data_IF_353284223118
#
_entry.id   IF_353284223118
#
_cell.length_a   1.000
_cell.length_b   1.000
_cell.length_c   1.000
_cell.angle_alpha   90.00
_cell.angle_beta   90.00
_cell.angle_gamma   90.00
#
_symmetry.space_group_name_H-M   'P 1'
#
loop_
_entity.id
_entity.type
_entity.pdbx_description
1 polymer ?
#
# COMPACT_ATOMS: atom_id res chain seq x y z
N UNK A 1 23.58 -2.62 78.27
CA UNK A 1 23.09 -1.89 77.18
C UNK A 1 23.74 -1.69 75.93
N UNK A 2 24.78 -2.30 75.75
CA UNK A 2 25.33 -2.19 73.82
C UNK A 2 24.47 -3.35 73.27
N UNK A 3 23.93 -4.47 73.51
CA UNK A 3 23.46 -5.15 72.30
C UNK A 3 21.60 -4.99 72.26
N UNK A 4 21.19 -4.13 73.13
CA UNK A 4 20.05 -3.69 72.98
C UNK A 4 20.61 -2.50 71.76
N UNK A 5 21.43 -1.36 71.40
CA UNK A 5 21.56 -0.60 70.19
C UNK A 5 21.75 -1.34 69.18
N UNK A 6 22.85 -2.27 69.05
CA UNK A 6 23.00 -3.38 68.05
C UNK A 6 21.84 -3.94 67.48
N UNK A 7 21.02 -4.47 68.33
CA UNK A 7 19.91 -5.18 67.71
C UNK A 7 19.14 -4.08 66.97
N UNK A 8 18.74 -2.74 67.66
CA UNK A 8 18.12 -1.53 67.01
C UNK A 8 18.61 -1.11 65.79
N UNK A 9 20.20 -0.82 65.73
CA UNK A 9 21.06 -0.78 64.60
C UNK A 9 20.45 -1.68 63.02
N UNK A 10 20.82 -2.95 63.32
CA UNK A 10 20.39 -4.13 62.42
C UNK A 10 19.44 -4.17 62.00
N UNK A 11 17.73 -4.16 62.93
CA UNK A 11 16.58 -3.87 62.89
C UNK A 11 16.42 -2.88 61.35
N UNK A 12 16.64 -1.46 61.77
CA UNK A 12 16.63 -0.45 60.96
C UNK A 12 17.61 -0.26 60.06
N UNK A 13 18.75 -1.48 59.69
CA UNK A 13 19.03 -1.43 58.67
C UNK A 13 18.74 -2.51 57.82
N UNK A 14 18.10 -3.78 57.87
CA UNK A 14 17.21 -4.77 57.30
C UNK A 14 15.98 -4.02 56.77
N UNK A 15 15.29 -3.19 57.88
CA UNK A 15 13.98 -2.26 57.50
C UNK A 15 14.21 -1.71 56.04
N UNK A 16 15.38 -1.13 56.17
CA UNK A 16 15.94 -0.55 55.12
C UNK A 16 16.00 -0.67 53.38
N UNK A 17 16.94 -2.08 54.08
CA UNK A 17 17.31 -2.92 52.88
C UNK A 17 16.12 -3.42 52.32
N UNK A 18 15.03 -4.45 52.81
CA UNK A 18 13.73 -4.37 52.39
C UNK A 18 12.94 -3.09 52.05
N UNK A 19 12.74 -1.63 52.42
CA UNK A 19 12.12 -0.87 51.19
C UNK A 19 13.01 -0.68 49.94
N UNK A 20 14.28 -0.86 50.02
CA UNK A 20 15.32 -0.79 48.61
C UNK A 20 14.98 -2.41 47.70
N UNK A 21 14.80 -3.21 47.95
CA UNK A 21 14.16 -4.36 47.34
C UNK A 21 13.24 -3.98 46.60
N UNK A 22 11.81 -3.58 47.42
CA UNK A 22 10.47 -3.27 47.14
C UNK A 22 10.19 -2.43 45.92
N UNK A 23 11.45 -1.82 46.02
CA UNK A 23 11.49 -0.06 44.67
C UNK A 23 11.45 -0.62 43.40
N UNK A 24 12.18 -1.85 43.12
CA UNK A 24 12.46 -2.10 41.84
C UNK A 24 11.46 -3.30 41.06
N UNK A 25 9.99 -2.90 41.89
CA UNK A 25 8.75 -3.72 40.67
C UNK A 25 8.26 -3.02 39.78
N UNK A 26 9.03 -2.56 39.19
CA UNK A 26 8.01 -1.60 38.28
C UNK A 26 8.19 -2.76 36.76
N UNK A 27 7.11 -3.14 36.76
CA UNK A 27 6.27 -4.33 35.29
C UNK A 27 6.16 -3.17 34.08
N UNK A 28 6.90 -2.69 33.19
CA UNK A 28 6.53 -1.77 32.26
C UNK A 28 6.06 -2.88 31.12
N UNK A 29 4.76 -3.10 31.01
CA UNK A 29 3.84 -3.44 30.27
C UNK A 29 4.12 -2.21 28.67
N UNK A 30 5.25 -2.21 28.06
CA UNK A 30 5.02 -1.79 26.69
C UNK A 30 3.31 -2.22 26.04
N UNK A 31 2.52 -1.11 25.71
CA UNK A 31 1.52 -0.89 25.30
C UNK A 31 1.80 -1.12 24.04
N UNK A 32 0.97 -2.26 23.15
CA UNK A 32 1.00 -2.33 21.86
C UNK A 32 0.90 -1.14 21.08
N UNK A 33 1.27 -0.76 20.17
CA UNK A 33 1.37 0.27 19.44
C UNK A 33 0.42 0.40 18.44
N UNK A 34 -0.34 1.21 18.25
CA UNK A 34 -1.36 1.69 17.89
C UNK A 34 -1.14 1.76 15.96
N UNK A 35 -2.18 0.99 15.52
CA UNK A 35 -1.55 0.75 13.90
C UNK A 35 -1.78 2.57 13.49
N UNK A 36 -1.35 2.73 13.05
CA UNK A 36 -1.21 4.01 12.05
C UNK A 36 -2.41 4.00 11.24
N UNK A 37 -3.59 4.88 11.14
CA UNK A 37 -4.56 4.39 10.28
C UNK A 37 -4.19 5.11 9.29
N UNK A 38 -3.88 4.14 7.91
CA UNK A 38 -3.89 3.83 6.44
C UNK A 38 -5.22 4.50 5.95
N UNK A 39 -4.64 5.90 5.20
CA UNK A 39 -5.96 6.96 4.47
C UNK A 39 -5.23 6.68 3.76
N UNK A 40 -6.16 5.57 2.45
CA UNK A 40 -5.89 4.97 1.01
C UNK A 40 -6.67 6.27 0.07
N UNK A 41 -6.10 6.58 -0.99
CA UNK A 41 -6.67 7.47 -1.58
C UNK A 41 -7.83 6.92 -2.46
N UNK A 42 -8.54 8.05 -3.62
CA UNK A 42 -9.52 7.89 -3.67
C UNK A 42 -9.04 6.98 -4.92
N UNK A 43 -10.34 5.64 -5.36
CA UNK A 43 -9.80 5.30 -6.89
C UNK A 43 -10.11 6.10 -8.16
N UNK A 44 -9.70 5.74 -9.07
CA UNK A 44 -9.42 6.53 -10.58
C UNK A 44 -10.84 5.93 -10.86
N UNK A 45 -11.51 7.04 -11.78
CA UNK A 45 -12.63 6.92 -12.07
C UNK A 45 -13.02 7.23 -13.29
N UNK A 46 -12.05 7.76 -14.26
CA UNK A 46 -11.69 7.57 -15.57
C UNK A 46 -10.59 6.98 -16.44
N UNK A 47 -10.32 5.66 -15.77
CA UNK A 47 -9.42 4.81 -16.75
C UNK A 47 -9.68 5.43 -18.54
N UNK A 48 -9.34 4.94 -19.46
CA UNK A 48 -9.47 5.34 -21.05
C UNK A 48 -8.13 4.59 -21.15
N UNK A 49 -8.53 3.37 -22.31
CA UNK A 49 -7.27 2.65 -23.23
C UNK A 49 -7.04 2.98 -24.77
N UNK A 50 -6.62 3.45 -25.51
CA UNK A 50 -6.34 4.30 -26.92
C UNK A 50 -5.30 3.13 -27.52
N UNK A 51 -5.89 3.13 -28.59
CA UNK A 51 -4.39 2.48 -29.75
C UNK A 51 -3.54 3.31 -29.92
N UNK A 52 -2.22 3.25 -29.55
CA UNK A 52 -1.12 4.05 -29.55
C UNK A 52 -0.18 3.25 -30.85
N UNK A 53 1.02 4.38 -31.49
CA UNK A 53 1.99 3.75 -31.65
C UNK A 53 2.60 2.45 -30.85
N UNK A 54 2.86 1.28 -31.37
CA UNK A 54 3.73 0.29 -31.00
C UNK A 54 3.19 -0.67 -29.49
N UNK A 55 1.38 0.13 -29.10
CA UNK A 55 0.83 -0.83 -28.20
C UNK A 55 -0.24 -0.17 -27.81
N UNK A 56 -1.21 -0.25 -26.57
CA UNK A 56 -1.75 0.11 -25.91
C UNK A 56 -1.62 1.16 -24.74
N UNK A 57 -2.10 2.81 -25.25
CA UNK A 57 -1.53 3.52 -24.28
C UNK A 57 -3.37 3.82 -23.27
N UNK A 58 -2.07 3.74 -22.35
CA UNK A 58 -3.83 3.95 -20.74
C UNK A 58 -3.32 5.26 -20.40
N UNK A 59 -4.64 5.67 -20.06
CA UNK A 59 -4.50 7.27 -19.70
C UNK A 59 -5.68 7.16 -18.13
N UNK A 60 -5.18 8.26 -17.19
CA UNK A 60 -5.94 8.17 -15.85
C UNK A 60 -5.60 9.83 -15.28
N UNK A 61 -6.31 10.15 -15.01
CA UNK A 61 -5.87 11.21 -13.69
C UNK A 61 -6.65 11.14 -12.34
N UNK A 62 -6.00 11.50 -11.52
CA UNK A 62 -6.00 11.46 -10.19
C UNK A 62 -6.88 12.55 -9.18
N UNK A 63 -7.97 12.76 -9.07
CA UNK A 63 -8.10 14.18 -8.09
C UNK A 63 -6.98 14.12 -6.71
N UNK A 64 -6.14 14.83 -6.77
CA UNK A 64 -5.31 15.03 -5.50
C UNK A 64 -5.89 14.73 -4.06
N UNK A 65 -5.63 14.09 -3.41
CA UNK A 65 -5.70 13.96 -2.01
C UNK A 65 -4.45 13.18 -1.01
N UNK A 66 -3.95 13.67 -0.90
CA UNK A 66 -2.74 13.59 -0.14
C UNK A 66 -1.36 13.08 -0.92
N UNK A 67 0.26 12.16 -0.82
CA UNK A 67 1.46 12.36 -1.51
C UNK A 67 1.12 10.47 -1.96
N UNK A 68 1.20 10.81 -3.36
CA UNK A 68 1.05 9.72 -3.85
C UNK A 68 2.37 9.36 -4.00
N UNK A 69 2.33 7.75 -4.27
CA UNK A 69 3.90 7.28 -4.16
C UNK A 69 4.05 6.89 -5.76
N UNK A 70 2.82 5.98 -6.33
CA UNK A 70 2.68 5.65 -7.77
C UNK A 70 1.67 4.95 -8.18
N UNK A 71 1.38 3.73 -8.92
CA UNK A 71 0.23 3.01 -10.21
C UNK A 71 0.63 1.85 -10.20
N UNK A 72 -0.28 0.63 -9.61
CA UNK A 72 -0.39 -0.39 -10.12
C UNK A 72 -1.20 -0.64 -11.58
N UNK A 73 -0.55 -1.11 -11.96
CA UNK A 73 -1.33 -1.49 -13.41
C UNK A 73 -1.43 -3.17 -13.75
N UNK A 74 -3.09 -3.41 -13.69
CA UNK A 74 -3.59 -4.90 -14.19
C UNK A 74 -4.02 -4.92 -15.36
N UNK A 75 -3.53 -6.44 -15.98
CA UNK A 75 -4.11 -6.56 -17.02
C UNK A 75 -5.05 -8.17 -17.31
N UNK A 76 -5.86 -7.95 -17.56
CA UNK A 76 -6.53 -9.56 -18.05
C UNK A 76 -7.03 -9.37 -19.68
N UNK A 77 -6.31 -11.00 -19.73
CA UNK A 77 -6.82 -11.02 -21.33
C UNK A 77 -8.07 -11.88 -21.40
N UNK A 78 -8.97 -11.60 -22.02
CA UNK A 78 -10.63 -11.75 -22.42
C UNK A 78 -10.53 -12.85 -23.45
N UNK A 79 -9.96 -12.84 -23.76
CA UNK A 79 -10.01 -14.16 -25.34
C UNK A 79 -9.07 -13.42 -26.67
N UNK A 80 -9.80 -14.09 -27.65
CA UNK A 80 -9.49 -13.47 -29.00
C UNK A 80 -10.66 -12.83 -29.62
N UNK A 81 -10.62 -12.17 -30.51
CA UNK A 81 -11.63 -11.49 -31.32
C UNK A 81 -12.82 -12.84 -31.96
N UNK A 82 -12.26 -13.92 -32.44
CA UNK A 82 -12.75 -14.96 -32.75
C UNK A 82 -13.39 -15.34 -31.25
N UNK A 83 -13.33 -15.48 -30.11
CA UNK A 83 -13.77 -15.98 -29.29
C UNK A 83 -14.90 -15.03 -28.20
N UNK A 84 -16.05 -15.38 -28.93
CA UNK A 84 -17.77 -14.44 -28.42
C UNK A 84 -17.76 -15.56 -26.37
N UNK A 85 -16.93 -15.11 -25.73
CA UNK A 85 -17.59 -15.41 -24.50
C UNK A 85 -17.61 -14.45 -23.76
N UNK A 86 -18.90 -15.20 -23.33
CA UNK A 86 -19.91 -13.80 -22.25
C UNK A 86 -19.04 -13.51 -21.00
N UNK A 87 -18.14 -14.85 -20.76
CA UNK A 87 -17.77 -14.33 -19.24
C UNK A 87 -16.29 -15.65 -19.35
N UNK A 88 -15.44 -14.58 -19.91
CA UNK A 88 -14.22 -15.56 -20.10
C UNK A 88 -13.68 -15.07 -18.47
N UNK A 89 -13.45 -16.66 -17.75
CA UNK A 89 -12.51 -16.51 -16.97
C UNK A 89 -11.49 -15.94 -17.25
N UNK A 90 -10.48 -14.85 -16.45
CA UNK A 90 -9.44 -14.81 -16.54
C UNK A 90 -8.55 -13.78 -14.84
N UNK A 91 -7.28 -14.21 -14.73
CA UNK A 91 -7.05 -13.27 -13.71
C UNK A 91 -6.17 -12.42 -14.27
N UNK A 92 -6.90 -11.28 -12.94
CA UNK A 92 -5.79 -9.91 -13.00
C UNK A 92 -4.48 -10.21 -13.27
N UNK A 93 -3.33 -9.75 -13.88
CA UNK A 93 -2.40 -9.93 -13.79
C UNK A 93 -1.42 -8.51 -13.92
N UNK A 94 -0.37 -8.50 -12.31
CA UNK A 94 0.20 -7.03 -12.67
C UNK A 94 1.36 -7.54 -13.38
N UNK A 95 1.11 -6.00 -15.14
CA UNK A 95 2.10 -5.47 -15.81
C UNK A 95 2.87 -4.56 -15.49
N UNK A 96 2.48 -3.83 -14.51
CA UNK A 96 3.33 -2.44 -13.67
C UNK A 96 3.09 -2.37 -12.35
N UNK A 97 4.24 -2.05 -12.07
CA UNK A 97 4.34 -1.83 -10.42
C UNK A 97 5.46 -0.43 -10.93
N UNK A 98 4.36 1.12 -10.95
CA UNK A 98 5.12 2.34 -11.41
C UNK A 98 5.37 3.14 -10.11
N UNK A 99 6.75 3.62 -9.75
CA UNK A 99 6.36 4.78 -9.29
C UNK A 99 6.50 6.40 -10.13
N UNK A 100 6.10 7.47 -9.06
CA UNK A 100 6.30 8.97 -9.60
C UNK A 100 7.22 8.97 -10.56
N UNK A 101 8.13 8.94 -10.55
CA UNK A 101 9.50 8.95 -11.11
C UNK A 101 9.81 8.05 -11.84
N UNK A 102 9.11 6.99 -12.77
CA UNK A 102 9.44 5.30 -13.41
C UNK A 102 9.35 6.30 -14.93
N UNK A 103 10.33 6.10 -15.71
CA UNK A 103 10.08 6.39 -16.72
C UNK A 103 9.22 5.42 -17.64
N UNK A 104 8.04 4.58 -17.72
CA UNK A 104 7.19 4.12 -18.62
C UNK A 104 6.01 5.22 -18.22
N UNK A 105 6.05 5.68 -16.76
CA UNK A 105 5.03 6.71 -16.27
C UNK A 105 5.78 8.02 -16.73
N UNK A 106 4.47 7.74 -18.05
CA UNK A 106 4.18 9.53 -18.52
C UNK A 106 3.56 10.36 -17.88
N UNK A 107 3.68 11.89 -17.24
CA UNK A 107 2.96 12.68 -16.57
C UNK A 107 2.66 13.74 -17.86
N UNK A 108 1.40 13.70 -18.24
CA UNK A 108 0.69 14.63 -19.12
C UNK A 108 -0.04 15.75 -18.66
N UNK A 109 0.60 15.88 -17.19
CA UNK A 109 0.29 16.94 -16.72
C UNK A 109 0.14 17.52 -15.46
N UNK A 110 -0.56 17.82 -14.27
CA UNK A 110 -0.61 18.14 -12.75
C UNK A 110 -0.63 16.55 -12.43
N UNK A 111 -2.28 16.19 -12.63
CA UNK A 111 -2.63 15.45 -12.44
C UNK A 111 -3.37 13.88 -13.06
N UNK A 112 -2.64 14.13 -14.53
CA UNK A 112 -3.02 13.63 -15.32
C UNK A 112 -1.45 12.61 -15.64
N UNK A 113 -1.76 11.07 -16.26
CA UNK A 113 -0.99 10.33 -16.76
C UNK A 113 -1.17 9.24 -17.60
N UNK A 114 -0.11 8.92 -18.24
CA UNK A 114 0.06 7.47 -19.21
C UNK A 114 0.57 6.73 -19.02
N UNK A 115 0.48 5.54 -19.55
CA UNK A 115 1.83 4.45 -19.80
C UNK A 115 1.48 3.77 -20.77
N UNK A 116 2.25 3.02 -21.83
CA UNK A 116 2.14 1.94 -23.03
C UNK A 116 2.58 0.55 -22.33
N UNK A 117 1.77 -0.03 -22.68
CA UNK A 117 1.53 -1.26 -22.80
C UNK A 117 1.87 -1.79 -24.15
N UNK A 118 3.35 -2.15 -24.09
CA UNK A 118 3.72 -2.62 -25.60
C UNK A 118 4.26 -3.97 -25.27
N UNK A 119 3.91 -4.62 -24.19
CA UNK A 119 3.31 -6.48 -24.62
C UNK A 119 2.04 -6.57 -24.93
N UNK A 120 1.58 -6.15 -25.81
CA UNK A 120 0.17 -6.15 -26.20
C UNK A 120 0.54 -7.01 -27.51
N UNK A 121 -0.77 -8.06 -28.01
CA UNK A 121 -0.47 -9.14 -29.11
C UNK A 121 -1.48 -8.66 -29.93
N UNK A 122 -1.33 -8.84 -31.27
CA UNK A 122 -2.55 -8.80 -32.66
C UNK A 122 -3.84 -9.51 -32.10
N UNK A 123 -5.36 -8.93 -32.21
CA UNK A 123 -6.15 -10.27 -32.39
C UNK A 123 -6.84 -10.91 -30.76
N UNK A 124 -6.15 -10.17 -30.22
CA UNK A 124 -6.36 -9.84 -28.33
C UNK A 124 -7.00 -9.11 -27.81
N UNK A 125 -7.97 -9.73 -27.04
CA UNK A 125 -8.85 -8.50 -25.98
C UNK A 125 -8.51 -8.34 -25.14
N UNK A 126 -8.22 -7.28 -24.32
CA UNK A 126 -7.40 -6.82 -23.08
C UNK A 126 -8.30 -5.92 -22.18
N UNK A 127 -8.95 -6.31 -20.87
CA UNK A 127 -9.04 -6.00 -19.96
C UNK A 127 -8.01 -5.21 -19.47
N UNK A 128 -8.11 -3.66 -18.53
CA UNK A 128 -7.04 -3.18 -17.73
C UNK A 128 -7.86 -2.28 -15.98
N UNK A 129 -7.26 -2.60 -14.98
CA UNK A 129 -7.76 -1.91 -13.99
C UNK A 129 -6.20 -1.09 -13.60
N UNK A 130 -6.39 0.04 -13.05
CA UNK A 130 -4.89 0.68 -12.08
C UNK A 130 -5.75 1.09 -10.85
N UNK A 131 -4.53 0.63 -9.30
CA UNK A 131 -4.85 0.99 -8.52
C UNK A 131 -3.48 2.22 -8.06
N UNK A 132 -4.19 3.29 -7.27
CA UNK A 132 -3.42 4.09 -7.08
C UNK A 132 -2.55 4.28 -5.40
N UNK A 133 -1.19 4.15 -5.23
CA UNK A 133 -0.64 3.80 -3.96
C UNK A 133 -0.29 5.02 -3.45
N UNK A 134 -0.10 5.38 -2.07
CA UNK A 134 0.19 6.63 -1.16
C UNK A 134 1.65 6.05 -0.53
N UNK A 135 2.49 7.09 -0.38
CA UNK A 135 3.79 6.53 0.55
C UNK A 135 3.35 6.01 1.22
N UNK A 136 2.52 5.83 1.84
CA UNK A 136 2.52 4.75 3.22
C UNK A 136 1.87 3.54 3.23
N UNK A 137 2.12 2.73 1.61
CA UNK A 137 1.74 1.77 0.83
C UNK A 137 0.31 1.56 1.12
N UNK A 138 -0.58 2.27 1.26
CA UNK A 138 -1.53 1.95 0.75
C UNK A 138 -2.32 2.33 -0.43
N UNK A 139 -3.26 1.29 -1.04
CA UNK A 139 -3.56 1.56 -2.63
C UNK A 139 -5.57 1.50 -2.37
N UNK A 140 -5.94 2.59 -3.06
CA UNK A 140 -6.87 2.03 -3.30
C UNK A 140 -8.10 1.58 -3.95
N UNK A 141 -9.17 1.34 -3.93
CA UNK A 141 -9.96 -0.04 -5.06
C UNK A 141 -9.36 0.84 -6.44
N UNK A 142 -10.10 -0.79 -7.03
CA UNK A 142 -9.26 -0.83 -8.59
C UNK A 142 -10.50 0.67 -8.99
N UNK A 143 -9.92 1.09 -10.49
CA UNK A 143 -10.41 1.98 -11.28
C UNK A 143 -11.70 1.07 -11.67
N UNK A 144 -12.52 2.27 -12.71
CA UNK A 144 -13.42 1.69 -13.58
C UNK A 144 -12.62 0.42 -14.89
N UNK A 145 -13.63 -0.15 -15.54
CA UNK A 145 -12.45 -1.49 -16.01
C UNK A 145 -12.78 -0.54 -17.40
N UNK A 146 -11.70 -0.77 -18.20
CA UNK A 146 -11.78 -0.38 -19.24
C UNK A 146 -11.19 -1.59 -21.01
N UNK A 147 -11.52 -2.52 -21.60
CA UNK A 147 -11.73 -3.39 -22.48
C UNK A 147 -11.43 -2.72 -23.72
N UNK A 148 -10.26 -3.49 -24.76
CA UNK A 148 -9.95 -2.60 -26.13
C UNK A 148 -9.52 -3.98 -26.61
N UNK A 149 -9.90 -4.17 -28.02
CA UNK A 149 -9.53 -5.00 -28.66
C UNK A 149 -8.38 -5.24 -29.33
#
# INVERSE_FOLDING_TARGET
MKRKREKRWHLSVVFMMLFLIAIFQGCGKKGDPIPEKILLPKAISNLEAKHGQGGIILRWSVEEHGVLAGFRITRREVGTVSDSCPDCPGEYTLIADLSLFDPKLTREGKDAFSYLDATVEPGRIYSYRVVVCNASGGCSEASNIVGIK
#
